data_IF_415159828621
#
_entry.id   IF_415159828621
#
_cell.length_a   1.000
_cell.length_b   1.000
_cell.length_c   1.000
_cell.angle_alpha   90.00
_cell.angle_beta   90.00
_cell.angle_gamma   90.00
#
_symmetry.space_group_name_H-M   'P 1'
#
loop_
_entity.id
_entity.type
_entity.pdbx_description
1 polymer ?
#
# COMPACT_ATOMS: atom_id res chain seq x y z
N UNK A 1 21.18 3.44 11.71
CA UNK A 1 19.90 2.21 11.94
C UNK A 1 18.69 2.96 10.90
N UNK A 2 18.55 3.93 11.07
CA UNK A 2 17.60 4.53 10.25
C UNK A 2 17.38 4.92 8.68
N UNK A 3 18.69 4.88 7.79
CA UNK A 3 18.34 4.82 6.37
C UNK A 3 17.80 3.18 5.75
N UNK A 4 18.50 2.18 6.69
CA UNK A 4 18.04 0.62 6.13
C UNK A 4 16.35 0.45 6.53
N UNK A 5 15.83 1.18 7.55
CA UNK A 5 13.96 1.48 7.73
C UNK A 5 13.83 2.16 6.60
N UNK A 6 14.37 2.76 5.98
CA UNK A 6 13.71 3.42 4.56
C UNK A 6 13.08 2.27 3.48
N UNK A 7 14.16 1.50 3.29
CA UNK A 7 13.78 0.38 2.25
C UNK A 7 12.46 0.22 2.03
N UNK A 8 12.11 -0.64 3.38
CA UNK A 8 10.78 -1.50 3.94
C UNK A 8 8.93 -0.11 2.45
N UNK A 9 9.57 1.03 3.22
CA UNK A 9 7.96 2.09 2.43
C UNK A 9 8.59 1.85 0.75
N UNK A 10 10.04 1.95 0.26
CA UNK A 10 10.47 2.58 -0.67
C UNK A 10 10.34 0.89 -1.67
N UNK A 11 10.80 0.06 -0.83
CA UNK A 11 10.47 -1.00 -1.46
C UNK A 11 8.45 -1.48 -2.13
N UNK A 12 7.80 -1.05 -0.60
CA UNK A 12 6.29 -1.32 -0.82
C UNK A 12 5.65 0.19 -1.82
N UNK A 13 6.97 1.40 -2.30
CA UNK A 13 6.42 2.20 -3.37
C UNK A 13 6.80 1.46 -4.63
N UNK A 14 7.94 0.67 -5.21
CA UNK A 14 8.14 0.04 -5.91
C UNK A 14 7.25 -0.85 -6.90
N UNK A 15 6.32 -1.71 -5.55
CA UNK A 15 6.00 -3.48 -5.82
C UNK A 15 4.32 -1.90 -6.04
N UNK A 16 3.68 -0.95 -5.59
CA UNK A 16 2.92 -0.07 -6.22
C UNK A 16 3.05 0.09 -7.43
N UNK A 17 4.21 0.81 -7.84
CA UNK A 17 4.34 1.28 -9.18
C UNK A 17 4.13 -0.24 -10.32
N UNK A 18 4.64 -1.31 -9.78
CA UNK A 18 4.31 -2.52 -10.90
C UNK A 18 2.75 -2.46 -10.85
N UNK A 19 2.04 -2.72 -9.91
CA UNK A 19 0.85 -2.99 -9.46
C UNK A 19 0.10 -1.41 -10.54
N UNK A 20 0.48 -0.14 -10.56
CA UNK A 20 -0.36 0.87 -11.15
C UNK A 20 -0.04 0.41 -12.52
N UNK A 21 1.50 0.41 -12.91
CA UNK A 21 1.74 -0.03 -14.80
C UNK A 21 1.09 -1.08 -14.97
N UNK A 22 0.74 -2.31 -13.89
CA UNK A 22 0.39 -3.86 -14.43
C UNK A 22 -1.66 -3.33 -14.46
N UNK A 23 -2.37 -2.46 -13.81
CA UNK A 23 -3.67 -1.90 -13.87
C UNK A 23 -3.39 -0.91 -15.48
N UNK A 24 -2.87 -0.64 -15.75
CA UNK A 24 -2.59 0.32 -17.16
C UNK A 24 -3.04 -0.26 -18.12
N UNK A 25 -1.79 -1.77 -18.17
CA UNK A 25 -1.92 -2.45 -19.17
C UNK A 25 -2.67 -3.70 -19.34
N UNK A 26 -3.21 -4.18 -18.31
CA UNK A 26 -4.10 -5.53 -17.90
C UNK A 26 -4.85 -5.11 -17.48
N UNK A 27 -5.94 -5.29 -17.81
CA UNK A 27 -7.51 -5.52 -16.51
C UNK A 27 -7.53 -6.10 -15.64
N UNK A 28 -6.95 -7.22 -15.65
CA UNK A 28 -7.03 -8.25 -14.64
C UNK A 28 -5.42 -8.33 -13.85
N UNK A 29 -5.31 -7.47 -12.95
CA UNK A 29 -3.84 -7.39 -11.92
C UNK A 29 -3.51 -8.18 -11.15
N UNK A 30 -4.46 -8.92 -10.30
CA UNK A 30 -3.88 -9.79 -9.41
C UNK A 30 -4.97 -11.46 -9.78
N UNK A 31 -3.71 -12.39 -9.23
CA UNK A 31 -3.65 -13.74 -9.41
C UNK A 31 -5.30 -14.32 -9.66
N UNK A 32 -5.77 -14.41 -11.17
CA UNK A 32 -7.17 -15.24 -11.29
C UNK A 32 -7.26 -16.83 -10.71
N UNK A 33 -8.06 -16.66 -10.11
CA UNK A 33 -8.62 -18.11 -9.29
C UNK A 33 -8.29 -17.96 -7.84
N UNK A 34 -6.93 -17.71 -7.18
CA UNK A 34 -7.10 -17.65 -5.47
C UNK A 34 -7.65 -16.49 -5.06
N UNK A 35 -7.44 -15.42 -5.00
CA UNK A 35 -8.34 -14.38 -4.59
C UNK A 35 -9.47 -13.47 -5.08
N UNK A 36 -10.09 -14.22 -6.11
CA UNK A 36 -11.46 -13.63 -6.87
C UNK A 36 -11.64 -12.26 -7.38
N UNK A 37 -10.49 -12.11 -7.83
CA UNK A 37 -10.50 -10.22 -8.53
C UNK A 37 -11.25 -9.76 -9.19
N UNK A 38 -11.75 -10.99 -9.71
CA UNK A 38 -13.37 -10.81 -11.16
C UNK A 38 -14.19 -9.93 -10.17
N UNK A 39 -14.30 -10.54 -9.09
CA UNK A 39 -15.34 -9.50 -8.20
C UNK A 39 -15.31 -8.34 -7.65
N UNK A 40 -13.68 -7.77 -7.21
CA UNK A 40 -13.31 -6.59 -7.29
C UNK A 40 -13.23 -5.35 -8.28
N UNK A 41 -12.91 -6.50 -9.65
CA UNK A 41 -13.05 -5.51 -10.85
C UNK A 41 -14.29 -5.01 -10.82
N UNK A 42 -15.69 -5.77 -10.80
CA UNK A 42 -16.77 -5.37 -11.10
C UNK A 42 -17.60 -4.37 -9.82
N UNK A 43 -16.53 -4.20 -8.70
CA UNK A 43 -16.99 -3.68 -7.66
C UNK A 43 -16.73 -1.86 -7.33
N UNK A 44 -15.31 -1.86 -8.01
CA UNK A 44 -14.64 -0.74 -7.68
C UNK A 44 -13.79 -0.58 -9.35
N UNK A 45 -13.86 0.84 -9.37
CA UNK A 45 -14.13 1.20 -11.27
C UNK A 45 -12.67 1.26 -11.22
N UNK A 46 -11.99 1.08 -12.04
CA UNK A 46 -10.70 1.02 -12.69
C UNK A 46 -9.98 2.39 -12.38
N UNK A 47 -10.64 3.61 -12.27
CA UNK A 47 -10.22 4.82 -12.00
C UNK A 47 -10.07 5.21 -10.76
N UNK A 48 -10.50 4.80 -9.52
CA UNK A 48 -10.54 4.36 -8.06
C UNK A 48 -9.66 3.81 -7.66
N UNK A 49 -9.51 2.98 -8.49
CA UNK A 49 -8.13 1.58 -8.38
C UNK A 49 -6.95 2.41 -8.25
N UNK A 50 -6.86 3.26 -9.27
CA UNK A 50 -5.64 3.61 -10.12
C UNK A 50 -5.28 4.87 -8.96
N UNK A 51 -6.11 5.57 -8.55
CA UNK A 51 -6.34 6.66 -7.95
C UNK A 51 -5.33 6.23 -6.62
N UNK A 52 -6.43 5.28 -6.30
CA UNK A 52 -5.69 4.65 -4.70
C UNK A 52 -4.42 4.08 -5.08
N UNK A 53 -3.82 3.39 -5.68
CA UNK A 53 -2.36 3.38 -6.16
C UNK A 53 -1.51 3.95 -6.28
N UNK A 54 -1.93 4.53 -7.40
CA UNK A 54 -0.74 6.45 -7.66
C UNK A 54 -0.66 7.00 -6.19
N UNK A 55 -1.61 7.27 -5.47
CA UNK A 55 -1.71 7.77 -4.09
C UNK A 55 -0.73 6.94 -3.29
N UNK A 56 -0.91 5.67 -2.76
CA UNK A 56 0.16 4.83 -2.52
C UNK A 56 1.52 4.67 -2.55
N UNK A 57 1.49 4.95 -3.81
CA UNK A 57 3.18 5.08 -4.46
C UNK A 57 3.73 6.31 -3.47
N UNK A 58 3.03 8.00 -4.09
CA UNK A 58 3.76 8.53 -3.74
C UNK A 58 3.62 8.61 -1.87
N UNK A 59 2.68 8.94 -1.29
CA UNK A 59 2.99 8.14 0.41
C UNK A 59 3.93 7.60 1.02
N UNK A 60 3.95 6.06 0.19
CA UNK A 60 5.39 5.32 0.46
C UNK A 60 6.21 6.15 0.08
N UNK A 61 6.86 6.73 -0.86
CA UNK A 61 7.87 7.34 -1.17
C UNK A 61 7.98 8.51 -0.38
N UNK A 62 7.19 9.56 -0.01
CA UNK A 62 7.43 10.05 1.41
C UNK A 62 7.43 10.09 2.36
N UNK A 63 7.37 8.54 2.61
CA UNK A 63 7.55 8.12 4.35
C UNK A 63 8.98 7.61 3.85
N UNK A 64 9.17 6.97 2.92
CA UNK A 64 11.00 6.76 2.81
C UNK A 64 11.55 7.51 2.36
N UNK A 65 11.12 8.87 2.25
CA UNK A 65 12.40 9.92 2.13
C UNK A 65 12.10 10.99 3.30
N UNK A 66 11.01 11.03 4.28
CA UNK A 66 10.76 11.62 5.68
C UNK A 66 11.90 10.76 6.63
N UNK A 67 11.71 9.55 6.56
CA UNK A 67 12.53 8.60 7.25
C UNK A 67 14.22 8.64 6.88
N UNK A 68 15.12 8.81 5.80
CA UNK A 68 16.02 9.27 5.11
C UNK A 68 16.24 10.52 5.93
N UNK A 69 15.93 11.90 5.79
CA UNK A 69 15.27 13.12 6.51
C UNK A 69 15.68 13.18 7.91
N UNK A 70 15.28 11.90 8.54
CA UNK A 70 15.12 11.64 10.02
C UNK A 70 14.17 12.57 10.59
N UNK A 71 13.09 12.83 9.52
CA UNK A 71 11.65 13.64 10.09
C UNK A 71 10.65 12.41 10.28
N UNK A 72 11.28 11.36 11.72
CA UNK A 72 10.69 10.39 11.60
C UNK A 72 9.15 10.52 12.56
N UNK A 73 8.90 11.43 13.07
CA UNK A 73 7.21 11.62 13.46
C UNK A 73 6.02 12.26 12.18
N UNK A 74 6.80 12.95 11.33
CA UNK A 74 6.00 13.04 10.26
C UNK A 74 5.95 11.30 8.90
N UNK A 75 6.53 10.81 8.98
CA UNK A 75 6.83 9.70 8.80
C UNK A 75 5.72 8.38 9.81
N UNK A 76 5.52 8.69 10.58
CA UNK A 76 4.40 8.24 11.69
C UNK A 76 3.29 8.45 11.59
N UNK A 77 3.40 9.79 11.37
CA UNK A 77 1.58 10.49 10.98
C UNK A 77 1.04 10.00 9.48
N UNK A 78 1.98 10.14 8.95
CA UNK A 78 1.91 9.40 7.41
C UNK A 78 1.34 7.91 7.39
N UNK A 79 2.05 6.98 8.07
CA UNK A 79 2.09 5.75 8.05
C UNK A 79 0.86 5.11 9.25
N UNK A 80 0.85 5.99 9.99
CA UNK A 80 -1.09 5.52 10.73
C UNK A 80 -2.19 6.19 9.77
N UNK A 81 -2.32 7.25 9.04
CA UNK A 81 -2.73 7.45 8.09
C UNK A 81 -3.32 6.58 6.99
N UNK A 82 -2.49 5.95 6.36
CA UNK A 82 -2.54 4.79 5.68
C UNK A 82 -3.04 3.80 6.08
N UNK A 83 -2.39 3.30 7.43
CA UNK A 83 -2.90 2.25 8.27
C UNK A 83 -4.46 2.05 7.96
N UNK A 84 -4.79 3.81 8.82
CA UNK A 84 -6.40 3.55 8.50
C UNK A 84 -7.17 3.34 7.14
N UNK A 85 -6.75 3.81 6.20
CA UNK A 85 -7.08 3.27 4.81
C UNK A 85 -6.94 2.22 4.55
N UNK A 86 -6.08 1.39 5.27
CA UNK A 86 -5.74 0.12 4.49
C UNK A 86 -6.71 -0.70 5.18
N UNK A 87 -7.00 -0.67 6.40
CA UNK A 87 -7.99 -1.46 7.31
C UNK A 87 -9.30 -1.19 6.89
N UNK A 88 -10.14 -0.33 6.24
CA UNK A 88 -10.93 0.05 5.82
C UNK A 88 -11.09 -0.24 4.52
N UNK A 89 -9.84 -0.91 3.73
CA UNK A 89 -10.04 -1.28 2.20
C UNK A 89 -9.89 -2.88 2.38
N UNK A 90 -9.07 -3.58 3.85
CA UNK A 90 -9.41 -4.88 4.08
C UNK A 90 -10.88 -5.34 4.84
N UNK A 91 -12.16 -3.98 5.46
CA UNK A 91 -12.97 -4.23 5.32
C UNK A 91 -13.73 -4.35 4.45
N UNK A 92 -13.62 -3.48 3.24
CA UNK A 92 -14.43 -4.35 2.03
C UNK A 92 -13.77 -4.96 1.70
N UNK A 93 -13.00 -5.62 1.68
CA UNK A 93 -12.32 -6.45 0.84
C UNK A 93 -13.34 -7.91 1.16
N UNK A 94 -12.94 -8.07 3.00
CA UNK A 94 -13.66 -8.91 3.19
C UNK A 94 -15.12 -8.95 3.42
N UNK A 95 -15.79 -8.00 3.44
CA UNK A 95 -17.34 -7.81 2.79
C UNK A 95 -17.46 -8.55 1.54
N UNK A 96 -16.61 -8.44 0.69
CA UNK A 96 -17.16 -8.55 -0.44
C UNK A 96 -16.49 -9.74 -1.11
N UNK A 97 -15.86 -10.49 -0.72
CA UNK A 97 -14.48 -11.77 -0.60
C UNK A 97 -14.16 -11.73 -1.97
N UNK A 98 -13.37 -10.58 -1.79
CA UNK A 98 -12.67 -10.11 -3.28
C UNK A 98 -11.49 -9.54 -2.40
N UNK A 99 -10.50 -10.44 -2.64
CA UNK A 99 -8.88 -10.04 -2.73
C UNK A 99 -7.99 -9.18 -3.04
N UNK A 100 -7.23 -8.33 -2.65
CA UNK A 100 -6.12 -7.86 -3.25
C UNK A 100 -4.79 -8.31 -2.76
N UNK A 101 -4.16 -9.10 -3.28
CA UNK A 101 -2.70 -9.41 -2.86
C UNK A 101 -1.80 -7.98 -2.81
N UNK A 102 -1.80 -7.07 -3.91
CA UNK A 102 -0.86 -5.91 -3.48
C UNK A 102 -1.52 -5.15 -3.01
N UNK A 103 -2.66 -4.64 -2.45
CA UNK A 103 -3.15 -4.28 -1.21
C UNK A 103 -3.00 -4.60 0.05
N UNK A 104 -2.85 -6.06 0.16
CA UNK A 104 -2.58 -6.50 1.45
C UNK A 104 -1.58 -6.50 1.98
N UNK A 105 -0.34 -6.48 0.79
CA UNK A 105 1.05 -6.46 1.32
C UNK A 105 1.71 -4.95 1.18
N UNK A 106 0.62 -4.17 0.80
CA UNK A 106 1.00 -2.78 1.44
C UNK A 106 0.79 -2.17 2.56
N UNK A 107 -0.68 -3.03 3.60
CA UNK A 107 -0.82 -2.77 4.47
C UNK A 107 -0.32 -3.33 5.41
N UNK A 108 0.45 -4.47 4.87
CA UNK A 108 1.77 -5.37 5.80
C UNK A 108 2.87 -4.11 6.13
N UNK A 109 3.25 -3.66 4.73
CA UNK A 109 4.77 -2.95 4.38
C UNK A 109 4.26 -1.54 5.21
N UNK A 110 3.08 -1.06 5.67
CA UNK A 110 2.79 0.31 6.14
C UNK A 110 2.80 -0.49 7.70
N UNK A 111 2.19 -1.36 8.21
CA UNK A 111 2.16 -2.12 9.84
C UNK A 111 3.40 -1.82 10.22
N UNK A 112 4.20 -2.84 9.40
CA UNK A 112 5.96 -2.77 9.65
C UNK A 112 6.84 -1.49 9.66
N UNK A 113 6.47 -0.53 8.88
CA UNK A 113 6.85 0.64 8.81
C UNK A 113 6.82 1.53 10.22
N UNK A 114 5.74 1.56 10.66
CA UNK A 114 5.03 1.95 11.83
C UNK A 114 5.49 1.41 12.84
N UNK A 115 5.61 -0.41 12.84
CA UNK A 115 5.99 -0.54 14.35
C UNK A 115 7.52 -0.35 14.51
N UNK A 116 8.32 -0.41 13.45
CA UNK A 116 9.68 -0.11 12.94
C UNK A 116 10.17 1.33 13.64
N UNK A 117 8.78 2.63 13.26
CA UNK A 117 9.28 3.37 13.44
C UNK A 117 9.47 3.78 15.54
N UNK A 118 7.87 2.87 15.89
CA UNK A 118 7.85 3.32 17.35
C UNK A 118 9.02 2.93 18.00
N UNK A 119 9.81 1.56 17.77
CA UNK A 119 10.78 0.68 18.45
C UNK A 119 11.69 1.76 18.36
N UNK A 120 12.43 2.31 17.29
CA UNK A 120 13.74 3.19 17.32
C UNK A 120 13.58 5.11 16.81
N UNK A 121 12.23 4.46 18.08
CA UNK A 121 11.92 6.56 18.61
C UNK A 121 12.16 6.74 19.73
#
# INVERSE_FOLDING_TARGET
MTPLLAIVPLTGSGLMIYYTYENVKYVNVCLPGIFHCERFNFIVPRRIRLLLAVGAVVVLFLIGLSIIMGALMIALVLSIIGLLIGVYGVYLQVSHRAYCMYCLTTDVILFLTTILIIINS
#
